data_IF_931290232989
#
_entry.id   IF_931290232989
#
_cell.length_a   1.000
_cell.length_b   1.000
_cell.length_c   1.000
_cell.angle_alpha   90.00
_cell.angle_beta   90.00
_cell.angle_gamma   90.00
#
_symmetry.space_group_name_H-M   'P 1'
#
loop_
_entity.id
_entity.type
_entity.pdbx_description
1 polymer ?
#
# COMPACT_ATOMS: atom_id res chain seq x y z
N UNK A 1 20.82 -13.56 25.32
CA UNK A 1 19.84 -12.73 25.15
C UNK A 1 19.02 -12.46 23.56
N UNK A 2 17.98 -13.28 23.46
CA UNK A 2 17.55 -13.97 21.93
C UNK A 2 16.73 -12.38 21.77
N UNK A 3 17.53 -11.61 20.47
CA UNK A 3 16.55 -10.66 20.07
C UNK A 3 15.14 -11.43 18.90
N UNK A 4 14.33 -11.03 19.31
CA UNK A 4 13.26 -11.75 18.56
C UNK A 4 13.24 -10.98 17.53
N UNK A 5 13.77 -11.25 15.74
CA UNK A 5 13.71 -10.86 14.58
C UNK A 5 12.43 -11.15 14.36
N UNK A 6 11.31 -10.46 14.34
CA UNK A 6 10.07 -10.36 13.90
C UNK A 6 10.43 -9.86 12.68
N UNK A 7 10.07 -11.34 11.72
CA UNK A 7 9.85 -10.81 10.08
C UNK A 7 8.81 -10.24 9.54
N UNK A 8 9.44 -8.63 9.52
CA UNK A 8 8.31 -7.67 8.74
C UNK A 8 8.36 -8.16 7.52
N UNK A 9 6.55 -8.67 7.37
CA UNK A 9 6.16 -9.19 6.08
C UNK A 9 6.26 -7.52 4.81
N UNK A 10 6.66 -8.17 3.64
CA UNK A 10 7.07 -7.14 3.03
C UNK A 10 6.03 -6.66 2.02
N UNK A 11 4.77 -6.58 2.51
CA UNK A 11 3.64 -5.99 2.14
C UNK A 11 4.05 -4.60 2.08
N UNK A 12 4.14 -3.67 1.04
CA UNK A 12 4.11 -2.04 0.67
C UNK A 12 4.47 -1.49 1.13
N UNK A 13 5.98 -1.57 1.42
CA UNK A 13 6.89 -0.36 1.82
C UNK A 13 6.77 0.75 1.36
N UNK A 14 6.06 1.23 0.48
CA UNK A 14 6.05 2.57 -0.41
C UNK A 14 5.14 3.61 -0.36
N UNK A 15 4.16 3.15 0.43
CA UNK A 15 3.11 4.46 0.95
C UNK A 15 3.32 5.03 2.33
N UNK A 16 3.93 6.35 2.58
CA UNK A 16 4.15 7.29 3.43
C UNK A 16 3.28 8.32 3.41
N UNK A 17 2.02 7.75 3.99
CA UNK A 17 1.03 8.61 4.00
C UNK A 17 0.41 9.84 4.75
N UNK A 18 0.47 10.86 4.58
CA UNK A 18 0.83 11.89 6.17
C UNK A 18 -0.51 12.48 6.39
N UNK A 19 -0.85 11.76 7.52
CA UNK A 19 -2.19 12.00 8.30
C UNK A 19 -2.02 13.65 8.92
N UNK A 20 -2.43 14.51 8.71
CA UNK A 20 -3.05 15.73 9.33
C UNK A 20 -4.44 15.61 9.64
N UNK A 21 -4.56 15.41 11.19
CA UNK A 21 -6.10 15.81 11.58
C UNK A 21 -6.47 17.12 11.79
N UNK A 22 -7.37 17.54 11.19
CA UNK A 22 -8.19 18.51 11.26
C UNK A 22 -9.41 19.00 11.83
N UNK A 23 -9.65 20.01 12.74
CA UNK A 23 -10.34 19.75 14.12
C UNK A 23 -11.90 20.39 13.52
N UNK A 24 -13.06 20.23 13.17
CA UNK A 24 -13.98 20.22 14.28
C UNK A 24 -14.79 21.58 13.72
N UNK A 25 -16.49 21.36 13.22
CA UNK A 25 -17.49 22.04 13.08
C UNK A 25 -18.60 22.20 13.93
N UNK A 26 -18.72 23.08 14.78
CA UNK A 26 -19.91 22.91 16.19
C UNK A 26 -21.15 23.24 15.11
N UNK A 27 -22.71 22.58 15.80
CA UNK A 27 -24.01 22.70 16.00
C UNK A 27 -24.14 23.70 16.27
N UNK A 28 -25.16 24.75 15.31
CA UNK A 28 -26.08 25.67 16.39
C UNK A 28 -27.73 24.91 15.73
N UNK A 29 -28.60 24.86 16.49
CA UNK A 29 -29.92 24.92 16.36
C UNK A 29 -30.90 26.15 15.66
N UNK A 30 -31.98 25.29 14.85
CA UNK A 30 -33.06 25.93 14.58
C UNK A 30 -33.74 26.05 13.48
N UNK A 31 -34.74 25.75 13.24
CA UNK A 31 -36.00 25.62 12.28
C UNK A 31 -36.07 25.24 11.08
N UNK A 32 -36.91 24.49 10.46
CA UNK A 32 -37.48 23.73 9.51
C UNK A 32 -37.96 24.35 8.57
N UNK A 33 -37.20 24.75 7.27
CA UNK A 33 -37.81 25.38 6.04
C UNK A 33 -37.47 24.25 5.13
N UNK A 34 -37.92 23.26 3.83
CA UNK A 34 -37.53 22.25 3.33
C UNK A 34 -37.35 23.10 2.22
N UNK A 35 -36.32 24.00 2.31
CA UNK A 35 -35.08 23.97 0.68
C UNK A 35 -34.34 22.79 0.68
N UNK A 36 -34.74 22.06 -0.55
CA UNK A 36 -34.20 20.91 -1.05
C UNK A 36 -32.57 21.28 -1.29
N UNK A 37 -31.69 21.60 -0.13
CA UNK A 37 -30.00 21.83 -0.25
C UNK A 37 -29.85 20.50 -0.84
N UNK A 38 -29.44 20.74 -2.21
CA UNK A 38 -28.53 20.12 -3.02
C UNK A 38 -27.61 20.40 -2.33
N UNK A 39 -26.98 19.28 -1.55
CA UNK A 39 -25.60 19.03 -0.79
C UNK A 39 -23.99 19.22 -2.22
N UNK A 40 -23.91 20.40 -1.69
CA UNK A 40 -22.39 20.37 -2.57
C UNK A 40 -21.67 19.72 -1.90
N UNK A 41 -20.89 18.80 -2.58
CA UNK A 41 -19.95 17.99 -1.71
C UNK A 41 -18.80 18.50 -2.44
N UNK A 42 -18.13 19.17 -2.08
CA UNK A 42 -16.93 20.30 -2.37
C UNK A 42 -16.01 19.04 -2.60
N UNK A 43 -15.63 19.09 -3.88
CA UNK A 43 -14.59 18.37 -4.82
C UNK A 43 -13.22 18.04 -3.77
N UNK A 44 -12.34 16.76 -3.56
CA UNK A 44 -11.45 16.54 -3.02
C UNK A 44 -9.99 17.39 -3.68
N UNK A 45 -9.27 17.65 -2.52
CA UNK A 45 -7.99 18.38 -3.32
C UNK A 45 -7.22 16.96 -3.74
N UNK A 46 -6.42 17.63 -5.01
CA UNK A 46 -6.26 16.00 -5.74
C UNK A 46 -4.62 16.59 -5.72
N UNK A 47 -3.67 16.37 -5.65
CA UNK A 47 -2.33 16.18 -5.19
C UNK A 47 -1.34 15.34 -6.53
N UNK A 48 -0.81 15.68 -7.77
CA UNK A 48 -0.11 14.80 -7.79
C UNK A 48 1.37 14.71 -7.69
N UNK A 49 2.04 13.31 -7.05
CA UNK A 49 3.05 13.61 -7.02
C UNK A 49 4.29 12.44 -7.11
N UNK A 50 5.32 12.81 -8.06
CA UNK A 50 6.50 11.90 -8.87
C UNK A 50 6.95 10.98 -7.83
N UNK A 51 6.91 9.95 -8.26
CA UNK A 51 7.95 9.01 -6.90
C UNK A 51 8.83 8.21 -7.75
N UNK A 52 9.73 8.78 -7.35
CA UNK A 52 11.03 7.41 -7.91
C UNK A 52 12.13 7.25 -6.61
N UNK A 53 11.85 6.02 -6.49
CA UNK A 53 13.34 5.29 -5.16
C UNK A 53 13.45 3.88 -5.56
N UNK A 54 15.08 3.79 -5.11
CA UNK A 54 15.68 2.78 -4.82
C UNK A 54 15.89 2.04 -3.48
N UNK A 55 16.20 1.07 -3.49
CA UNK A 55 16.01 0.43 -2.16
C UNK A 55 16.81 -0.90 -2.27
N UNK A 56 17.42 -1.73 -1.00
CA UNK A 56 17.87 -2.81 -0.84
C UNK A 56 17.45 -3.69 0.07
N UNK A 57 16.78 -5.28 -0.53
CA UNK A 57 16.52 -5.83 0.10
C UNK A 57 17.85 -6.52 0.55
N UNK A 58 18.25 -6.25 2.02
CA UNK A 58 19.61 -6.94 2.45
C UNK A 58 19.68 -8.67 2.28
N UNK A 59 20.61 -9.49 1.85
CA UNK A 59 20.97 -10.91 1.88
C UNK A 59 20.43 -11.22 3.46
N UNK A 60 19.65 -12.26 3.48
CA UNK A 60 19.53 -12.96 5.13
C UNK A 60 19.02 -14.34 4.42
N UNK A 61 18.61 -14.84 6.10
CA UNK A 61 17.96 -16.55 6.07
C UNK A 61 16.74 -16.42 5.54
N UNK A 62 15.81 -14.82 5.91
CA UNK A 62 14.60 -14.82 5.45
C UNK A 62 14.02 -14.40 3.89
N UNK A 63 15.66 -13.93 3.29
CA UNK A 63 15.23 -13.24 2.25
C UNK A 63 16.23 -14.04 1.00
N UNK A 64 16.83 -13.83 -0.15
CA UNK A 64 17.19 -14.49 -0.94
C UNK A 64 18.80 -14.77 -0.06
N UNK A 65 19.82 -15.23 -0.76
CA UNK A 65 21.29 -15.62 -0.77
C UNK A 65 22.28 -14.66 -1.39
N UNK A 66 21.19 -13.27 -2.07
CA UNK A 66 21.61 -12.49 -2.58
C UNK A 66 20.95 -10.81 -2.17
N UNK A 67 21.71 -9.62 -2.32
CA UNK A 67 21.11 -8.41 -2.04
C UNK A 67 19.81 -8.61 -3.35
N UNK A 68 18.54 -7.92 -3.44
CA UNK A 68 17.88 -7.53 -4.00
C UNK A 68 17.58 -5.85 -4.06
N UNK A 69 17.33 -5.31 -5.21
CA UNK A 69 17.56 -3.94 -5.31
C UNK A 69 16.40 -4.09 -6.05
N UNK A 70 15.68 -3.26 -5.62
CA UNK A 70 14.14 -2.82 -5.59
C UNK A 70 14.09 -1.59 -6.34
N UNK A 71 13.51 -1.14 -7.20
CA UNK A 71 13.38 0.02 -7.60
C UNK A 71 11.72 0.47 -8.37
N UNK A 72 11.37 1.73 -7.78
CA UNK A 72 9.85 1.92 -8.01
C UNK A 72 9.50 3.03 -8.45
N UNK A 73 9.15 3.27 -9.53
CA UNK A 73 8.91 4.75 -10.10
C UNK A 73 7.62 4.80 -10.36
N UNK A 74 6.96 6.14 -10.50
CA UNK A 74 5.65 6.37 -10.97
C UNK A 74 5.08 7.49 -10.57
N UNK A 75 3.57 7.63 -10.28
CA UNK A 75 3.22 9.22 -9.41
C UNK A 75 1.93 8.48 -8.52
N UNK A 76 2.24 9.20 -7.43
CA UNK A 76 0.90 9.40 -6.45
C UNK A 76 0.01 10.00 -6.45
N UNK A 77 -1.24 9.68 -6.88
CA UNK A 77 -2.84 10.54 -6.95
C UNK A 77 -3.16 10.72 -5.74
N UNK A 78 -2.74 11.59 -4.75
CA UNK A 78 -3.28 11.74 -2.72
C UNK A 78 -4.94 12.79 -3.76
N UNK A 79 -5.87 12.29 -3.13
CA UNK A 79 -7.39 13.15 -2.75
C UNK A 79 -7.76 13.01 -1.48
N UNK A 80 -7.81 14.60 -0.93
CA UNK A 80 -7.74 14.53 0.44
C UNK A 80 -9.72 14.83 0.37
N UNK A 81 -10.48 14.19 0.61
CA UNK A 81 -11.77 14.44 0.97
C UNK A 81 -11.63 15.59 1.97
N UNK A 82 -13.18 16.19 2.09
CA UNK A 82 -13.46 17.13 3.32
C UNK A 82 -13.88 16.05 4.42
N UNK A 83 -14.14 14.98 4.33
CA UNK A 83 -14.43 14.23 5.82
C UNK A 83 -13.00 13.41 6.22
N UNK A 84 -11.95 14.22 5.75
CA UNK A 84 -10.42 13.60 6.45
C UNK A 84 -9.66 11.98 5.83
N UNK A 85 -11.12 11.61 4.72
CA UNK A 85 -10.23 10.60 4.05
C UNK A 85 -9.50 10.99 2.95
N UNK A 86 -8.36 10.29 3.08
CA UNK A 86 -7.42 10.50 2.12
C UNK A 86 -7.58 8.90 1.44
N UNK A 87 -7.28 9.47 -0.11
CA UNK A 87 -7.63 8.08 -1.19
C UNK A 87 -5.51 8.07 -1.86
N UNK A 88 -5.02 7.46 -2.07
CA UNK A 88 -3.77 7.69 -2.47
C UNK A 88 -3.82 6.69 -3.89
N UNK A 89 -3.85 6.95 -4.95
CA UNK A 89 -4.40 6.05 -6.28
C UNK A 89 -2.59 6.11 -6.86
N UNK A 90 -1.94 4.59 -6.74
CA UNK A 90 -0.72 4.87 -7.72
C UNK A 90 -1.29 4.93 -9.42
N UNK A 91 -0.51 6.20 -9.86
CA UNK A 91 -0.26 5.99 -11.78
C UNK A 91 0.87 5.74 -12.21
N UNK A 92 0.53 5.52 -13.82
CA UNK A 92 1.75 4.39 -14.39
C UNK A 92 3.18 3.84 -13.36
N UNK A 93 2.60 3.02 -12.04
CA UNK A 93 3.42 2.80 -10.97
C UNK A 93 4.15 1.85 -11.13
N UNK A 94 4.93 1.22 -11.25
CA UNK A 94 5.95 0.56 -11.64
C UNK A 94 7.13 -0.26 -10.51
N UNK A 95 6.90 -1.56 -10.31
CA UNK A 95 7.80 -2.18 -8.97
C UNK A 95 9.03 -3.29 -9.86
N UNK A 96 10.07 -2.54 -10.03
CA UNK A 96 11.04 -4.07 -10.19
C UNK A 96 12.15 -4.29 -8.94
N UNK A 97 12.36 -5.88 -9.24
CA UNK A 97 12.93 -6.20 -8.27
C UNK A 97 14.21 -7.13 -8.66
N UNK A 98 15.34 -7.05 -8.87
CA UNK A 98 16.77 -7.19 -9.56
C UNK A 98 17.79 -7.67 -8.65
N UNK A 99 18.41 -8.73 -9.39
CA UNK A 99 19.57 -9.61 -8.89
C UNK A 99 20.88 -8.99 -9.66
N UNK A 100 21.40 -7.87 -9.67
CA UNK A 100 22.30 -7.18 -10.21
C UNK A 100 23.48 -8.17 -10.79
N UNK A 101 24.17 -8.78 -9.67
CA UNK A 101 25.21 -9.94 -10.04
C UNK A 101 24.58 -10.98 -11.06
N UNK A 102 23.42 -11.40 -11.04
CA UNK A 102 22.69 -12.46 -12.08
C UNK A 102 22.35 -11.48 -13.30
N UNK A 103 22.07 -10.75 -13.41
CA UNK A 103 21.59 -9.52 -14.31
C UNK A 103 19.60 -10.05 -14.53
N UNK A 104 19.73 -11.01 -13.51
CA UNK A 104 17.98 -10.99 -13.47
C UNK A 104 17.64 -10.33 -12.93
N UNK A 105 15.69 -9.72 -13.78
CA UNK A 105 14.71 -8.94 -12.81
C UNK A 105 13.69 -9.36 -12.96
N UNK A 106 12.49 -8.95 -12.46
CA UNK A 106 11.29 -9.08 -12.30
C UNK A 106 10.41 -7.78 -12.08
N UNK A 107 9.32 -7.63 -12.62
CA UNK A 107 8.89 -6.34 -12.77
C UNK A 107 7.31 -6.88 -12.50
N UNK A 108 6.59 -5.66 -11.76
CA UNK A 108 5.06 -5.68 -12.17
C UNK A 108 4.85 -4.28 -11.96
N UNK A 109 3.89 -4.17 -12.75
CA UNK A 109 2.87 -2.93 -12.58
C UNK A 109 1.97 -3.10 -11.24
N UNK A 110 2.54 -1.67 -10.67
CA UNK A 110 1.32 -1.43 -9.25
C UNK A 110 -0.22 -0.76 -10.02
N UNK A 111 -1.06 -1.21 -9.22
CA UNK A 111 -2.56 -0.81 -9.78
C UNK A 111 -3.38 -1.01 -8.37
N UNK A 112 -4.23 0.12 -8.31
CA UNK A 112 -5.73 0.53 -7.53
C UNK A 112 -4.87 1.19 -6.53
N UNK A 113 -6.43 1.73 -5.77
CA UNK A 113 -6.27 2.49 -4.62
C UNK A 113 -5.42 1.68 -3.68
N UNK A 114 -4.98 2.52 -2.53
CA UNK A 114 -4.62 2.22 -1.48
C UNK A 114 -5.24 3.76 -0.43
N UNK A 115 -6.42 3.29 0.87
CA UNK A 115 -7.18 3.71 1.28
C UNK A 115 -6.93 3.74 2.76
N UNK A 116 -7.21 4.79 3.18
CA UNK A 116 -6.63 4.93 4.64
C UNK A 116 -7.49 5.90 5.17
N UNK A 117 -8.58 5.15 6.46
CA UNK A 117 -9.49 5.51 7.42
C UNK A 117 -9.57 5.75 8.64
N UNK A 118 -9.30 7.14 9.15
CA UNK A 118 -9.81 6.90 10.77
C UNK A 118 -10.96 6.02 11.40
N UNK A 119 -10.95 5.11 12.11
CA UNK A 119 -12.09 4.29 13.13
C UNK A 119 -12.34 5.50 14.41
N UNK A 120 -11.95 6.46 14.15
CA UNK A 120 -11.77 7.43 15.69
C UNK A 120 -11.66 6.87 17.28
N UNK A 121 -11.11 5.24 17.11
CA UNK A 121 -10.28 4.65 18.35
C UNK A 121 -8.60 4.77 18.28
N UNK A 122 -8.34 5.22 17.41
CA UNK A 122 -7.06 5.52 17.64
C UNK A 122 -5.93 4.59 16.33
N UNK A 123 -7.24 3.84 15.83
CA UNK A 123 -6.99 3.01 14.82
C UNK A 123 -7.11 3.46 13.51
N UNK A 124 -6.64 2.87 11.97
CA UNK A 124 -6.65 3.23 10.87
C UNK A 124 -7.43 1.86 9.91
N UNK A 125 -8.48 1.78 9.67
CA UNK A 125 -8.80 0.98 7.93
C UNK A 125 -7.94 1.61 7.02
N UNK A 126 -7.10 0.37 6.62
CA UNK A 126 -5.97 -0.09 5.05
C UNK A 126 -7.41 -0.72 4.33
N UNK A 127 -7.73 -0.33 3.37
CA UNK A 127 -7.91 -0.97 2.37
C UNK A 127 -6.81 -0.80 1.01
N UNK A 128 -6.54 -2.14 0.36
CA UNK A 128 -5.47 -2.21 -0.79
C UNK A 128 -6.62 -2.81 -2.07
N UNK A 129 -6.93 -1.91 -2.88
CA UNK A 129 -7.95 -2.44 -3.70
C UNK A 129 -6.79 -3.11 -5.44
N UNK A 130 -6.86 -3.43 -6.06
CA UNK A 130 -5.63 -4.07 -7.43
C UNK A 130 -5.07 -4.97 -7.47
N UNK A 131 -3.79 -4.61 -7.44
CA UNK A 131 -2.13 -5.53 -7.97
C UNK A 131 -1.49 -4.76 -7.10
N UNK A 132 -0.96 -5.07 -5.74
CA UNK A 132 -0.41 -4.75 -5.02
C UNK A 132 1.02 -5.51 -5.32
N UNK A 133 1.57 -6.17 -6.48
CA UNK A 133 2.64 -6.72 -6.49
C UNK A 133 2.40 -8.18 -6.74
N UNK A 134 2.57 -8.37 -8.40
CA UNK A 134 2.33 -9.14 -9.22
C UNK A 134 3.28 -9.78 -10.37
N UNK A 135 4.40 -10.95 -9.20
CA UNK A 135 5.46 -10.96 -10.20
C UNK A 135 5.51 -12.48 -10.75
N UNK A 136 5.77 -12.28 -12.31
CA UNK A 136 5.73 -13.54 -13.51
C UNK A 136 7.26 -14.04 -14.15
N UNK A 137 7.45 -14.94 -14.32
CA UNK A 137 8.72 -15.10 -14.76
C UNK A 137 8.50 -16.16 -15.45
N UNK A 138 9.09 -16.47 -16.88
CA UNK A 138 9.41 -17.38 -17.84
C UNK A 138 10.05 -18.78 -16.84
N UNK A 139 9.30 -20.20 -17.22
CA UNK A 139 9.36 -21.25 -16.35
C UNK A 139 9.00 -21.36 -15.36
N UNK A 140 8.54 -20.41 -14.56
CA UNK A 140 7.56 -19.78 -12.81
C UNK A 140 6.13 -19.77 -13.19
N UNK A 141 5.81 -18.98 -13.76
CA UNK A 141 4.77 -18.28 -14.31
C UNK A 141 4.44 -17.55 -13.26
N UNK A 142 3.36 -17.64 -12.17
CA UNK A 142 2.96 -16.99 -11.48
C UNK A 142 4.43 -17.15 -9.94
N UNK A 143 5.18 -16.06 -9.66
CA UNK A 143 6.23 -16.21 -8.78
C UNK A 143 5.65 -15.08 -7.20
N UNK A 144 4.70 -14.54 -7.26
CA UNK A 144 4.07 -14.05 -6.01
C UNK A 144 3.25 -12.82 -6.47
N UNK A 145 1.93 -13.13 -6.01
CA UNK A 145 0.99 -11.94 -5.95
C UNK A 145 0.02 -11.34 -4.80
N UNK A 146 -0.11 -10.64 -4.43
CA UNK A 146 -0.88 -9.65 -3.65
C UNK A 146 -2.12 -9.14 -4.42
N UNK A 147 -3.24 -9.27 -5.07
CA UNK A 147 -3.61 -9.40 -6.32
C UNK A 147 -5.24 -9.50 -6.00
N UNK A 148 -5.93 -8.49 -5.83
CA UNK A 148 -7.61 -8.86 -5.14
C UNK A 148 -8.01 -7.59 -4.95
N UNK A 149 -8.59 -7.81 -3.27
CA UNK A 149 -8.96 -6.76 -2.29
C UNK A 149 -8.48 -7.02 -1.06
N UNK A 150 -7.70 -6.80 -0.42
CA UNK A 150 -6.95 -6.89 0.99
C UNK A 150 -7.65 -5.34 1.91
N UNK A 151 -8.17 -6.30 3.15
CA UNK A 151 -8.89 -4.71 3.82
C UNK A 151 -8.04 -5.33 5.61
N UNK A 152 -7.55 -4.33 6.11
CA UNK A 152 -7.04 -4.27 7.73
C UNK A 152 -7.07 -3.18 8.52
N UNK A 153 -7.51 -3.55 10.02
CA UNK A 153 -6.78 -2.73 10.89
C UNK A 153 -5.39 -2.35 11.25
N UNK A 154 -5.03 -1.08 11.26
CA UNK A 154 -3.39 -0.88 11.46
C UNK A 154 -3.09 -0.21 12.39
N UNK A 155 -1.86 0.49 13.25
CA UNK A 155 -1.87 1.60 13.68
C UNK A 155 -1.01 2.58 12.87
N UNK A 156 -1.71 3.81 13.02
CA UNK A 156 -2.04 4.92 12.24
C UNK A 156 -0.51 5.44 11.84
N UNK A 157 0.80 4.58 12.76
CA UNK A 157 1.70 5.01 13.11
C UNK A 157 3.40 4.17 11.60
N UNK A 158 1.92 2.73 11.61
CA UNK A 158 2.37 1.73 10.85
C UNK A 158 1.57 1.11 9.64
N UNK A 159 1.27 1.45 8.68
CA UNK A 159 0.08 1.36 8.01
C UNK A 159 0.34 -0.49 7.22
N UNK A 160 1.49 -0.66 7.40
CA UNK A 160 2.08 -2.21 6.41
C UNK A 160 1.56 -3.48 7.40
N UNK A 161 1.50 -2.96 8.54
CA UNK A 161 1.81 -3.85 9.85
C UNK A 161 0.35 -3.87 9.92
N UNK A 162 -0.41 -4.96 9.47
CA UNK A 162 -1.64 -5.49 10.31
C UNK A 162 -1.71 -5.66 11.62
N UNK A 163 -2.30 -4.90 12.37
CA UNK A 163 -3.34 -5.82 13.77
C UNK A 163 -4.01 -6.55 13.48
N UNK A 164 -5.27 -6.43 12.86
CA UNK A 164 -6.41 -7.45 12.27
C UNK A 164 -6.58 -7.34 10.69
N UNK A 165 -6.88 -8.80 10.05
CA UNK A 165 -6.93 -8.39 8.77
C UNK A 165 -8.62 -8.61 9.02
N UNK A 166 -9.37 -7.87 8.04
CA UNK A 166 -10.93 -7.99 7.98
C UNK A 166 -11.72 -8.88 6.94
N UNK A 167 -10.55 -8.69 6.06
CA UNK A 167 -11.38 -9.10 4.46
C UNK A 167 -9.90 -9.52 4.00
N UNK A 168 -10.16 -10.48 2.93
CA UNK A 168 -8.92 -10.77 1.62
C UNK A 168 -9.70 -11.91 0.72
N UNK A 169 -9.22 -11.07 -0.43
CA UNK A 169 -10.49 -11.31 -1.53
C UNK A 169 -9.60 -11.91 -2.82
N UNK A 170 -9.27 -12.60 -3.70
CA UNK A 170 -8.43 -12.77 -4.70
C UNK A 170 -7.38 -13.52 -4.17
N UNK A 171 -5.70 -13.19 -4.77
CA UNK A 171 -4.69 -14.29 -4.16
C UNK A 171 -4.02 -13.24 -3.65
N UNK A 172 -3.54 -13.92 -2.64
CA UNK A 172 -2.85 -13.29 -0.98
C UNK A 172 -1.38 -14.27 -0.97
N UNK A 173 -0.60 -14.07 -1.41
CA UNK A 173 0.49 -14.76 -1.19
C UNK A 173 1.13 -14.47 0.20
N UNK A 174 1.43 -15.19 1.38
CA UNK A 174 1.63 -15.15 2.70
C UNK A 174 3.63 -14.67 2.75
N UNK A 175 4.07 -14.53 1.16
CA UNK A 175 5.67 -13.99 1.99
C UNK A 175 5.62 -14.14 -0.38
N UNK A 176 6.81 -13.40 -0.43
CA UNK A 176 7.34 -13.52 -1.56
C UNK A 176 8.43 -14.45 -1.75
N UNK A 177 8.84 -14.76 -0.90
CA UNK A 177 9.66 -15.89 -0.49
C UNK A 177 9.54 -17.02 -0.06
N UNK A 178 10.45 -18.11 -0.37
CA UNK A 178 10.97 -18.37 -1.28
C UNK A 178 11.37 -17.97 -3.34
N UNK A 179 10.23 -18.19 -3.39
CA UNK A 179 9.81 -18.11 -4.72
C UNK A 179 10.67 -16.79 -5.79
N UNK A 180 10.66 -15.66 -4.63
CA UNK A 180 11.50 -14.70 -5.98
C UNK A 180 12.29 -14.86 -5.92
N UNK A 181 13.63 -15.75 -5.09
CA UNK A 181 14.64 -15.95 -4.82
C UNK A 181 15.31 -17.27 -6.14
N UNK A 182 14.38 -18.21 -6.57
CA UNK A 182 14.41 -19.33 -7.90
C UNK A 182 14.36 -18.05 -8.98
N UNK A 183 13.13 -17.28 -8.94
CA UNK A 183 13.11 -16.73 -9.98
C UNK A 183 14.48 -15.72 -10.42
N UNK A 184 15.02 -14.79 -9.32
CA UNK A 184 16.06 -13.89 -9.75
C UNK A 184 17.52 -14.69 -9.65
N UNK A 185 17.89 -15.92 -9.11
CA UNK A 185 18.91 -17.03 -9.06
C UNK A 185 19.84 -17.44 -10.79
#
# INVERSE_FOLDING_TARGET
>A
MEAEVEAEPAHAQELRVRLELVPGVEQVDGELLCAASTAVANAPTVTLTPFERTRVIPTSAETCPFDIVVHSAGTFREAVYSSGRDVTTVEDFHLTWSNPPGGKSLASPLAGPFVVEPNGDGTVTVTIDGNNGRFTAPGYGLVFADVGRLVYVADPSDLNTALRILQATGHQDVSPFPQICAALA
#
